data_IF_521507175448
#
_entry.id   IF_521507175448
#
_cell.length_a   1.000
_cell.length_b   1.000
_cell.length_c   1.000
_cell.angle_alpha   90.00
_cell.angle_beta   90.00
_cell.angle_gamma   90.00
#
_symmetry.space_group_name_H-M   'P 1'
#
loop_
_entity.id
_entity.type
_entity.pdbx_description
1 polymer ?
#
# COMPACT_ATOMS: atom_id res chain seq x y z
N UNK A 1 12.80 13.77 -14.44
CA UNK A 1 11.35 12.83 -14.95
C UNK A 1 10.84 12.09 -13.99
N UNK A 2 9.61 13.85 -13.32
CA UNK A 2 9.39 12.45 -12.13
C UNK A 2 8.57 11.58 -12.27
N UNK A 3 8.50 10.61 -11.79
CA UNK A 3 8.50 9.13 -11.84
C UNK A 3 7.34 9.04 -11.08
N UNK A 4 5.76 9.43 -12.13
CA UNK A 4 4.18 9.22 -11.37
C UNK A 4 4.24 7.75 -10.48
N UNK A 5 4.39 8.27 -9.32
CA UNK A 5 3.99 6.71 -7.91
C UNK A 5 2.67 6.29 -8.61
N UNK A 6 2.65 5.39 -9.43
CA UNK A 6 1.48 4.19 -9.31
C UNK A 6 0.68 3.41 -8.50
N UNK A 7 -0.23 3.73 -8.24
CA UNK A 7 -0.77 2.81 -7.11
C UNK A 7 -0.90 1.64 -7.60
N UNK A 8 -0.45 0.83 -6.63
CA UNK A 8 -0.79 -0.75 -7.10
C UNK A 8 -2.19 -1.03 -6.72
N UNK A 9 -2.87 -1.40 -7.77
CA UNK A 9 -4.42 -2.51 -7.43
C UNK A 9 -3.85 -3.93 -7.60
N UNK A 10 -5.59 -4.70 -6.49
CA UNK A 10 -5.57 -5.87 -6.53
C UNK A 10 -5.16 -6.15 -7.61
N UNK A 11 -5.50 -6.19 -8.80
CA UNK A 11 -5.43 -6.35 -10.07
C UNK A 11 -4.09 -6.43 -10.67
N UNK A 12 -3.20 -5.47 -10.64
CA UNK A 12 -1.95 -5.46 -10.47
C UNK A 12 -1.21 -6.42 -9.67
N UNK A 13 -1.39 -6.42 -8.68
CA UNK A 13 -0.60 -7.46 -7.87
C UNK A 13 -0.97 -8.97 -8.33
N UNK A 14 -2.54 -9.38 -8.31
CA UNK A 14 -2.85 -10.83 -9.18
C UNK A 14 -1.98 -11.11 -10.33
N UNK A 15 -1.68 -10.16 -11.28
CA UNK A 15 -1.12 -10.21 -12.50
C UNK A 15 0.86 -10.71 -12.09
N UNK A 16 1.15 -10.05 -11.16
CA UNK A 16 2.35 -9.82 -10.91
C UNK A 16 2.99 -11.00 -9.94
N UNK A 17 1.85 -11.96 -9.26
CA UNK A 17 1.69 -13.12 -8.42
C UNK A 17 1.76 -13.45 -9.85
N UNK A 18 0.71 -14.30 -10.51
CA UNK A 18 0.37 -15.22 -11.57
C UNK A 18 1.68 -15.24 -12.10
N UNK A 19 2.43 -14.15 -12.41
CA UNK A 19 4.10 -14.36 -13.36
C UNK A 19 5.06 -14.65 -12.42
N UNK A 20 5.11 -14.26 -11.52
CA UNK A 20 6.13 -15.30 -10.01
C UNK A 20 5.84 -16.62 -10.00
N UNK A 21 4.27 -17.62 -10.30
CA UNK A 21 3.84 -18.70 -10.02
C UNK A 21 4.85 -19.43 -11.49
N UNK A 22 4.51 -18.82 -12.63
CA UNK A 22 5.28 -19.39 -13.69
C UNK A 22 7.40 -19.50 -13.47
N UNK A 23 7.90 -18.89 -12.26
CA UNK A 23 9.24 -19.12 -12.68
C UNK A 23 9.79 -20.72 -11.54
N UNK A 24 10.24 -21.03 -11.98
CA UNK A 24 10.59 -22.53 -10.92
C UNK A 24 11.42 -22.49 -9.84
N UNK A 25 11.62 -21.16 -9.56
CA UNK A 25 11.67 -21.28 -7.94
C UNK A 25 11.12 -20.82 -6.84
N UNK A 26 9.61 -19.93 -7.47
CA UNK A 26 8.40 -19.81 -6.60
C UNK A 26 7.92 -20.65 -6.16
N UNK A 27 7.55 -20.90 -5.10
CA UNK A 27 6.66 -21.67 -4.35
C UNK A 27 5.93 -21.69 -3.38
N UNK A 28 4.26 -22.26 -3.47
CA UNK A 28 3.58 -22.00 -2.17
C UNK A 28 4.55 -20.96 -0.29
N UNK A 29 5.61 -21.74 -0.52
CA UNK A 29 6.65 -21.72 0.43
C UNK A 29 7.01 -20.02 0.70
N UNK A 30 7.24 -19.90 -0.85
CA UNK A 30 8.23 -18.55 -0.92
C UNK A 30 7.90 -17.11 0.43
N UNK A 31 8.83 -17.25 0.81
CA UNK A 31 8.60 -15.85 1.90
C UNK A 31 8.47 -14.60 1.09
N UNK A 32 7.27 -13.72 1.09
CA UNK A 32 7.21 -12.68 0.82
C UNK A 32 7.79 -11.93 1.62
N UNK A 33 8.83 -11.01 1.06
CA UNK A 33 10.24 -9.80 1.73
C UNK A 33 9.79 -8.46 1.66
N UNK A 34 9.47 -7.89 2.28
CA UNK A 34 9.04 -6.18 1.86
C UNK A 34 10.60 -5.02 2.21
N UNK A 35 11.35 -5.63 1.41
CA UNK A 35 13.06 -5.01 1.48
C UNK A 35 12.03 -3.14 1.80
N UNK A 36 12.62 -3.04 2.76
CA UNK A 36 11.56 -1.45 3.58
C UNK A 36 12.75 -1.81 4.74
N UNK A 37 13.35 -0.19 5.10
CA UNK A 37 14.01 0.01 5.79
C UNK A 37 13.74 -0.57 7.72
N UNK A 38 14.92 -1.37 8.62
CA UNK A 38 14.12 -1.93 9.52
C UNK A 38 13.47 -1.49 10.45
N UNK A 39 13.11 -0.06 10.41
CA UNK A 39 12.19 0.55 11.22
C UNK A 39 10.96 0.64 10.71
N UNK A 40 10.34 -0.05 9.38
CA UNK A 40 9.18 0.22 8.74
C UNK A 40 8.40 -1.06 8.91
N UNK A 41 8.57 -2.28 7.96
CA UNK A 41 7.64 -3.35 7.94
C UNK A 41 8.42 -4.82 8.01
N UNK A 42 8.93 -5.30 9.11
CA UNK A 42 9.32 -7.09 9.09
C UNK A 42 8.48 -7.62 9.83
N UNK A 43 7.28 -7.33 10.52
CA UNK A 43 6.43 -8.14 11.13
C UNK A 43 4.86 -8.56 10.89
N UNK A 44 4.60 -8.11 9.28
CA UNK A 44 3.15 -9.16 9.29
C UNK A 44 2.73 -10.26 9.57
N UNK A 45 2.13 -10.05 10.23
CA UNK A 45 1.11 -11.54 10.46
C UNK A 45 0.48 -12.24 9.19
N UNK A 46 0.29 -13.29 9.14
CA UNK A 46 -0.40 -13.82 7.60
C UNK A 46 -1.91 -13.75 7.73
N UNK A 47 -2.24 -13.71 8.67
CA UNK A 47 -3.71 -12.86 9.02
C UNK A 47 -4.34 -11.24 8.94
N UNK A 48 -2.78 -10.72 8.41
CA UNK A 48 -2.38 -9.26 9.03
C UNK A 48 -3.53 -8.71 7.57
N UNK A 49 -3.69 -8.83 6.46
CA UNK A 49 -4.48 -8.68 5.79
C UNK A 49 -6.09 -8.25 6.04
N UNK A 50 -6.67 -7.16 5.82
CA UNK A 50 -7.61 -6.39 5.99
C UNK A 50 -8.55 -5.91 4.64
N UNK A 51 -9.62 -5.91 4.74
CA UNK A 51 -10.50 -4.91 3.60
C UNK A 51 -10.47 -3.77 4.04
N UNK A 52 -10.44 -2.73 4.38
CA UNK A 52 -11.03 -1.71 4.96
C UNK A 52 -11.19 -0.53 3.87
N UNK A 53 -11.90 0.63 4.28
CA UNK A 53 -12.20 1.70 3.60
C UNK A 53 -11.58 2.94 4.02
N UNK A 54 -10.92 3.30 2.43
CA UNK A 54 -10.01 4.72 2.82
C UNK A 54 -10.36 5.78 1.81
N UNK A 55 -9.56 7.02 2.34
CA UNK A 55 -10.03 8.37 1.46
C UNK A 55 -8.26 8.72 1.04
N UNK A 56 -8.36 9.09 -0.09
CA UNK A 56 -7.78 9.99 -1.12
C UNK A 56 -6.99 11.36 -0.12
N UNK A 57 -6.14 12.10 0.41
CA UNK A 57 -5.39 13.01 0.72
C UNK A 57 -4.76 13.42 -0.51
N UNK A 58 -4.03 14.67 -0.38
CA UNK A 58 -3.01 15.48 -0.91
C UNK A 58 -1.97 16.62 0.45
N UNK A 59 -0.97 15.79 0.18
CA UNK A 59 0.17 16.91 0.92
C UNK A 59 1.30 17.30 0.45
N UNK A 60 1.20 18.81 0.26
CA UNK A 60 2.02 19.65 -0.67
C UNK A 60 3.63 19.57 0.34
N UNK A 61 4.62 18.95 -0.17
CA UNK A 61 5.84 19.47 0.14
C UNK A 61 6.41 20.68 0.76
N UNK A 62 6.74 21.07 1.48
CA UNK A 62 6.72 23.15 1.59
C UNK A 62 7.93 23.37 1.21
N UNK A 63 8.84 23.21 0.93
CA UNK A 63 10.17 23.43 0.49
C UNK A 63 10.02 23.07 -1.24
N UNK A 64 9.96 22.48 -1.92
CA UNK A 64 9.31 22.12 -3.62
C UNK A 64 8.50 22.15 -3.95
N UNK A 65 6.90 22.58 -3.11
CA UNK A 65 5.90 22.65 -3.77
C UNK A 65 4.85 21.67 -4.17
N UNK A 66 5.72 20.26 -4.24
CA UNK A 66 5.73 18.96 -4.71
C UNK A 66 3.99 18.61 -4.28
N UNK A 67 3.34 17.60 -5.10
CA UNK A 67 1.93 17.10 -4.41
C UNK A 67 2.11 15.80 -4.23
N UNK A 68 2.01 15.10 -3.37
CA UNK A 68 1.89 13.65 -3.16
C UNK A 68 0.34 13.27 -2.75
N UNK A 69 0.16 12.46 -3.52
CA UNK A 69 -1.29 11.70 -3.36
C UNK A 69 -1.26 10.42 -2.35
N UNK A 70 -1.89 10.66 -1.27
CA UNK A 70 -1.97 9.38 -0.71
C UNK A 70 -3.42 9.12 -0.31
N UNK A 71 -3.65 7.70 1.08
CA UNK A 71 -4.58 7.31 1.45
C UNK A 71 -4.48 7.33 3.18
N UNK A 72 -5.58 7.39 3.44
CA UNK A 72 -6.12 7.76 4.79
C UNK A 72 -7.18 6.97 5.48
N UNK A 73 -7.28 5.76 5.80
CA UNK A 73 -8.40 5.06 6.41
C UNK A 73 -9.81 5.80 7.08
N UNK A 74 -10.77 5.56 6.83
CA UNK A 74 -11.64 6.64 6.78
C UNK A 74 -11.87 7.03 8.61
N UNK A 75 -11.90 6.61 9.23
CA UNK A 75 -11.79 7.05 11.02
C UNK A 75 -10.35 8.11 10.95
N UNK A 76 -9.49 8.12 9.99
CA UNK A 76 -8.13 9.07 10.16
C UNK A 76 -8.70 10.52 9.12
N UNK A 77 -9.77 9.86 7.78
CA UNK A 77 -10.35 10.87 7.37
C UNK A 77 -10.50 12.02 7.26
N UNK A 78 -10.84 12.76 8.48
CA UNK A 78 -11.38 14.31 8.77
C UNK A 78 -9.66 14.78 9.18
N UNK A 79 -8.87 14.16 10.23
CA UNK A 79 -7.75 14.66 10.35
C UNK A 79 -6.79 14.86 9.38
N UNK A 80 -7.06 14.52 8.43
CA UNK A 80 -6.10 14.33 7.14
C UNK A 80 -6.24 15.07 6.06
N UNK A 81 -7.67 15.85 6.53
CA UNK A 81 -8.27 17.01 5.23
C UNK A 81 -8.43 15.77 3.75
N UNK A 82 -8.24 14.69 4.18
CA UNK A 82 -9.01 13.56 2.89
C UNK A 82 -9.82 14.06 1.98
N UNK A 83 -9.75 14.24 0.83
CA UNK A 83 -10.97 14.44 -0.24
C UNK A 83 -12.19 13.17 -0.08
N UNK A 84 -13.48 13.56 -0.24
CA UNK A 84 -14.67 12.89 -0.32
C UNK A 84 -15.38 12.38 -0.92
N UNK A 85 -15.06 10.63 -0.73
CA UNK A 85 -14.66 9.29 -1.78
C UNK A 85 -14.21 8.51 -0.83
N UNK A 86 -14.82 7.12 0.07
CA UNK A 86 -14.19 6.06 -0.12
C UNK A 86 -14.06 5.32 -0.34
N UNK A 87 -13.47 4.12 -0.87
CA UNK A 87 -13.08 3.66 -1.63
C UNK A 87 -12.45 2.27 -0.68
N UNK A 88 -12.78 0.95 -1.07
CA UNK A 88 -12.15 -0.35 -0.79
C UNK A 88 -10.92 -0.61 -0.91
N UNK A 89 -10.25 -0.67 -0.36
CA UNK A 89 -8.58 -0.61 -0.06
C UNK A 89 -7.67 -2.37 0.97
N UNK A 90 -7.33 -2.85 0.37
CA UNK A 90 -6.41 -4.28 0.92
C UNK A 90 -5.07 -3.35 2.48
N UNK A 91 -5.31 -3.25 3.21
CA UNK A 91 -4.34 -3.01 4.15
C UNK A 91 -3.51 -4.00 5.12
N UNK A 92 -2.53 -3.36 5.07
CA UNK A 92 -1.54 -4.92 5.75
C UNK A 92 -1.24 -4.06 6.69
N UNK A 93 -1.69 -4.79 8.15
CA UNK A 93 -1.29 -4.38 9.47
C UNK A 93 -0.42 -4.68 9.70
N UNK A 94 0.57 -3.92 10.43
CA UNK A 94 2.10 -3.96 11.86
C UNK A 94 1.34 -5.06 13.05
N UNK A 95 2.00 -6.08 13.63
CA UNK A 95 1.26 -6.65 14.88
C UNK A 95 1.68 -5.54 15.79
N UNK A 96 2.40 -4.29 15.26
CA UNK A 96 2.52 -3.47 16.40
C UNK A 96 2.81 -2.25 16.09
#
# INVERSE_FOLDING_TARGET
MEEKIEIMTLGMLKKQIAAFEKTEHVTDDTKIFLDTGWDSIQEIAPDAFEIEHAQQFVVEDELTHEQFTGYTLEEKAEKMNATPGSEAVIVIRNLY
#
